data_IF_985206284664
#
_entry.id   IF_985206284664
#
_cell.length_a   1.000
_cell.length_b   1.000
_cell.length_c   1.000
_cell.angle_alpha   90.00
_cell.angle_beta   90.00
_cell.angle_gamma   90.00
#
_symmetry.space_group_name_H-M   'P 1'
#
loop_
_entity.id
_entity.type
_entity.pdbx_description
1 polymer ?
#
# COMPACT_ATOMS: atom_id res chain seq x y z
N UNK A 1 6.64 -15.26 -1.21
CA UNK A 1 5.60 -16.31 -1.14
C UNK A 1 4.79 -16.18 -2.72
N UNK A 2 4.53 -17.53 -3.13
CA UNK A 2 4.29 -17.75 -4.60
C UNK A 2 2.68 -17.31 -4.62
N UNK A 3 2.17 -17.24 -5.69
CA UNK A 3 0.95 -16.88 -6.19
C UNK A 3 0.01 -17.70 -5.87
N UNK A 4 -0.03 -19.26 -6.08
CA UNK A 4 -1.13 -20.18 -5.03
C UNK A 4 -0.51 -19.91 -3.38
N UNK A 5 0.10 -19.85 -3.14
CA UNK A 5 0.00 -19.52 -1.22
C UNK A 5 -0.58 -17.91 -1.35
N UNK A 6 -0.35 -17.21 -2.33
CA UNK A 6 -1.26 -16.16 -1.69
C UNK A 6 -3.04 -16.14 -2.04
N UNK A 7 -3.05 -17.25 -2.53
CA UNK A 7 -4.70 -17.57 -3.08
C UNK A 7 -5.27 -18.77 -2.05
N UNK A 8 -4.51 -18.71 -0.72
CA UNK A 8 -4.65 -19.78 0.25
C UNK A 8 -5.81 -19.03 1.34
N UNK A 9 -7.14 -19.52 1.98
CA UNK A 9 -7.51 -18.93 2.54
C UNK A 9 -7.54 -18.02 3.75
N UNK A 10 -6.40 -18.62 4.24
CA UNK A 10 -5.38 -17.93 5.37
C UNK A 10 -5.39 -16.74 4.83
N UNK A 11 -4.59 -16.43 4.12
CA UNK A 11 -3.67 -15.24 3.54
C UNK A 11 -4.44 -14.69 3.23
N UNK A 12 -5.86 -14.53 2.51
CA UNK A 12 -6.49 -13.74 1.91
C UNK A 12 -7.41 -13.15 3.11
N UNK A 13 -7.69 -14.19 4.22
CA UNK A 13 -8.55 -13.46 5.37
C UNK A 13 -7.39 -12.79 5.88
N UNK A 14 -5.99 -12.66 6.30
CA UNK A 14 -5.05 -12.21 6.80
C UNK A 14 -5.54 -10.55 6.03
N UNK A 15 -5.16 -10.28 4.97
CA UNK A 15 -5.52 -9.49 4.04
C UNK A 15 -6.52 -8.93 3.83
N UNK A 16 -7.75 -9.13 4.52
CA UNK A 16 -9.15 -8.71 4.68
C UNK A 16 -8.86 -8.23 5.89
N UNK A 17 -8.23 -8.80 6.96
CA UNK A 17 -8.13 -7.96 8.42
C UNK A 17 -7.30 -6.57 8.25
N UNK A 18 -6.30 -6.95 7.38
CA UNK A 18 -5.71 -5.61 7.36
C UNK A 18 -6.67 -4.55 6.57
N UNK A 19 -6.97 -4.76 5.22
CA UNK A 19 -7.77 -3.77 3.96
C UNK A 19 -9.16 -2.85 5.03
N UNK A 20 -9.62 -4.24 5.90
CA UNK A 20 -10.23 -3.41 6.93
C UNK A 20 -10.32 -2.07 8.01
N UNK A 21 -8.72 -1.83 8.26
CA UNK A 21 -8.22 -1.81 9.34
C UNK A 21 -8.83 0.45 9.28
N UNK A 22 -9.62 0.81 10.18
CA UNK A 22 -9.92 1.87 9.93
C UNK A 22 -11.05 2.42 9.02
N UNK A 23 -12.04 1.36 8.67
CA UNK A 23 -12.35 1.43 7.49
C UNK A 23 -13.76 0.56 7.85
N UNK A 24 -14.51 0.23 8.96
CA UNK A 24 -14.78 -0.83 9.13
C UNK A 24 -16.45 -0.47 8.94
N UNK A 25 -16.36 1.35 9.31
CA UNK A 25 -18.10 1.78 9.27
C UNK A 25 -18.45 2.08 7.60
N UNK A 26 -17.54 1.92 7.06
CA UNK A 26 -17.62 2.25 5.20
C UNK A 26 -19.31 0.57 4.90
N UNK A 27 -19.58 0.84 3.72
CA UNK A 27 -20.86 0.25 3.88
C UNK A 27 -20.19 -1.36 3.33
N UNK A 28 -19.46 -1.19 2.39
CA UNK A 28 -17.95 -1.93 1.42
C UNK A 28 -17.36 -2.90 2.27
N UNK A 29 -17.11 -2.37 3.13
CA UNK A 29 -16.24 -3.05 4.19
C UNK A 29 -16.98 -3.81 5.29
N UNK A 30 -18.24 -3.12 5.60
CA UNK A 30 -19.48 -3.96 6.93
C UNK A 30 -20.25 -4.65 5.99
N UNK A 31 -20.67 -4.80 4.50
CA UNK A 31 -21.17 -5.81 3.66
C UNK A 31 -20.51 -7.19 3.26
N UNK A 32 -18.86 -6.94 3.37
CA UNK A 32 -17.95 -8.16 3.36
C UNK A 32 -17.78 -8.58 4.69
N UNK A 33 -17.56 -7.66 5.42
CA UNK A 33 -17.42 -8.50 6.97
C UNK A 33 -18.52 -9.12 7.34
N UNK A 34 -19.55 -9.00 7.88
CA UNK A 34 -21.34 -9.71 7.41
C UNK A 34 -20.51 -11.42 7.31
N UNK A 35 -20.26 -11.44 6.12
CA UNK A 35 -20.24 -13.05 5.81
C UNK A 35 -18.87 -13.08 5.27
N UNK A 36 -17.45 -12.44 6.20
CA UNK A 36 -16.69 -12.48 5.91
C UNK A 36 -15.80 -13.84 5.70
N UNK A 37 -15.67 -15.20 5.98
CA UNK A 37 -15.70 -16.22 5.76
C UNK A 37 -16.29 -16.77 4.40
N UNK A 38 -16.95 -16.79 4.08
CA UNK A 38 -17.71 -16.92 3.17
C UNK A 38 -17.15 -16.40 1.76
N UNK A 39 -17.40 -14.73 1.93
CA UNK A 39 -16.65 -14.08 0.76
C UNK A 39 -15.38 -14.19 0.56
N UNK A 40 -14.42 -14.41 1.52
CA UNK A 40 -13.13 -15.47 1.39
C UNK A 40 -13.21 -16.57 1.08
N UNK A 41 -13.49 -17.32 1.21
CA UNK A 41 -13.62 -18.69 0.51
C UNK A 41 -13.57 -18.72 -0.89
N UNK A 42 -15.10 -17.93 -1.10
CA UNK A 42 -14.96 -17.76 -2.85
C UNK A 42 -14.50 -16.75 -3.72
N UNK A 43 -13.65 -15.57 -2.64
CA UNK A 43 -12.44 -15.06 -3.25
C UNK A 43 -11.13 -15.72 -3.33
N UNK A 44 -10.92 -17.06 -2.64
CA UNK A 44 -9.65 -17.95 -2.64
C UNK A 44 -10.22 -18.88 -3.88
N UNK A 45 -11.47 -19.14 -4.24
CA UNK A 45 -11.68 -20.14 -5.01
C UNK A 45 -11.85 -19.60 -6.37
N UNK A 46 -12.19 -18.31 -7.03
CA UNK A 46 -12.11 -17.60 -8.08
C UNK A 46 -10.57 -17.28 -8.35
N UNK A 47 -9.68 -16.99 -7.16
CA UNK A 47 -8.09 -16.56 -7.54
C UNK A 47 -7.67 -18.36 -8.26
N UNK A 48 -8.03 -19.14 -7.49
CA UNK A 48 -7.21 -20.28 -8.10
C UNK A 48 -7.30 -20.74 -8.79
N UNK A 49 -9.24 -20.74 -9.70
CA UNK A 49 -9.36 -20.83 -11.64
C UNK A 49 -9.10 -19.56 -11.89
N UNK A 50 -8.59 -18.61 -11.52
CA UNK A 50 -7.69 -18.15 -12.33
C UNK A 50 -8.71 -17.21 -13.21
N UNK A 51 -10.05 -17.32 -12.97
CA UNK A 51 -11.28 -16.48 -13.18
C UNK A 51 -11.77 -15.25 -12.77
N UNK A 52 -10.85 -14.63 -11.59
CA UNK A 52 -11.33 -13.58 -10.71
C UNK A 52 -11.10 -12.11 -11.86
N UNK A 53 -12.10 -11.54 -11.75
CA UNK A 53 -12.37 -9.93 -12.63
C UNK A 53 -12.22 -8.79 -11.77
N UNK A 54 -11.59 -7.57 -11.71
CA UNK A 54 -12.15 -6.73 -10.94
C UNK A 54 -13.22 -6.24 -10.51
N UNK A 55 -14.15 -5.30 -9.91
CA UNK A 55 -15.37 -5.71 -9.73
C UNK A 55 -15.37 -3.25 -10.08
N UNK A 56 -14.15 -3.27 -10.70
CA UNK A 56 -14.35 -1.80 -10.55
C UNK A 56 -13.98 -0.53 -10.09
N UNK A 57 -14.36 0.66 -10.37
CA UNK A 57 -14.14 1.58 -9.00
C UNK A 57 -15.42 2.21 -8.46
N UNK A 58 -14.68 2.36 -7.53
CA UNK A 58 -16.38 3.82 -6.99
C UNK A 58 -15.62 5.42 -7.52
N UNK A 59 -16.00 6.08 -7.71
CA UNK A 59 -15.74 7.46 -8.42
C UNK A 59 -16.22 8.77 -7.82
N UNK A 60 -15.41 9.44 -6.82
CA UNK A 60 -16.16 10.34 -5.94
C UNK A 60 -15.21 11.73 -6.01
N UNK A 61 -15.46 12.85 -5.17
CA UNK A 61 -14.11 14.11 -5.35
C UNK A 61 -13.96 14.13 -3.87
N UNK A 62 -12.95 14.52 -3.62
CA UNK A 62 -12.39 15.26 -2.56
C UNK A 62 -11.77 16.46 -2.54
N UNK A 63 -12.40 17.20 -1.70
CA UNK A 63 -11.72 18.44 -1.68
C UNK A 63 -10.97 19.21 -0.94
N UNK A 64 -10.33 18.36 0.45
CA UNK A 64 -9.37 19.15 0.92
C UNK A 64 -8.32 18.33 0.80
N UNK A 65 -7.17 18.67 0.95
CA UNK A 65 -6.73 20.49 0.37
C UNK A 65 -7.17 20.90 -0.91
N UNK A 66 -7.23 20.02 -1.69
CA UNK A 66 -7.36 20.64 -2.90
C UNK A 66 -8.46 19.49 -3.56
N UNK A 67 -9.70 20.13 -4.48
CA UNK A 67 -10.55 19.39 -5.03
C UNK A 67 -9.38 18.06 -5.97
N UNK A 68 -9.77 16.73 -5.87
CA UNK A 68 -8.93 15.74 -7.03
C UNK A 68 -10.38 14.91 -6.96
N UNK A 69 -10.61 14.11 -8.08
CA UNK A 69 -10.91 12.98 -8.19
C UNK A 69 -10.28 11.38 -7.57
N UNK A 70 -10.96 10.80 -6.76
CA UNK A 70 -10.77 9.73 -6.18
C UNK A 70 -11.25 8.34 -7.06
N UNK A 71 -10.40 7.54 -7.54
CA UNK A 71 -10.66 6.83 -7.93
C UNK A 71 -10.30 4.96 -7.13
N UNK A 72 -11.67 4.42 -6.06
CA UNK A 72 -11.56 3.84 -5.08
C UNK A 72 -12.36 2.37 -5.69
N UNK A 73 -11.06 1.56 -5.51
CA UNK A 73 -11.67 -0.12 -5.94
C UNK A 73 -12.91 -0.37 -4.74
N UNK A 74 -13.59 -1.79 -5.36
CA UNK A 74 -14.54 -2.06 -4.24
C UNK A 74 -13.58 -2.94 -3.21
N UNK A 75 -14.43 -3.09 -2.05
CA UNK A 75 -13.66 -3.48 -0.90
C UNK A 75 -12.95 -4.98 -1.77
N UNK A 76 -13.99 -5.54 -2.19
CA UNK A 76 -13.13 -7.52 -2.49
C UNK A 76 -11.78 -7.21 -3.04
N UNK A 77 -11.70 -6.09 -4.10
CA UNK A 77 -11.25 -5.65 -5.01
C UNK A 77 -9.87 -5.40 -4.30
N UNK A 78 -10.16 -5.03 -2.72
CA UNK A 78 -8.48 -4.05 -1.91
C UNK A 78 -8.09 -5.29 -1.07
N UNK A 79 -8.83 -6.40 -0.50
CA UNK A 79 -8.45 -7.58 -0.28
C UNK A 79 -7.41 -8.67 -1.08
N UNK A 80 -7.51 -8.44 -2.08
CA UNK A 80 -6.85 -9.20 -3.20
C UNK A 80 -5.37 -7.93 -3.29
N UNK A 81 -5.87 -6.74 -3.24
CA UNK A 81 -4.35 -6.07 -3.19
C UNK A 81 -3.30 -6.04 -2.52
N UNK A 82 -3.69 -6.03 -1.26
CA UNK A 82 -3.30 -6.77 0.24
C UNK A 82 -2.70 -7.33 0.12
N UNK A 83 -3.50 -8.52 -0.42
CA UNK A 83 -2.80 -10.17 -0.49
C UNK A 83 -1.46 -10.13 -1.54
N UNK A 84 -1.84 -9.52 -2.90
CA UNK A 84 -0.97 -9.64 -3.89
C UNK A 84 0.13 -8.50 -3.05
N UNK A 85 0.10 -7.09 -2.69
CA UNK A 85 1.02 -6.17 -2.38
C UNK A 85 2.28 -6.73 -1.29
N UNK A 86 1.64 -7.13 -0.08
CA UNK A 86 2.18 -7.46 1.33
C UNK A 86 3.07 -8.73 1.15
N UNK A 87 2.60 -9.58 0.74
CA UNK A 87 3.10 -10.92 0.04
C UNK A 87 3.71 -11.48 -1.08
N UNK A 88 3.51 -10.90 -1.93
CA UNK A 88 4.10 -11.12 -2.88
C UNK A 88 5.15 -10.17 -4.27
N UNK A 89 4.28 -8.73 -4.01
CA UNK A 89 5.01 -7.54 -4.44
C UNK A 89 6.20 -6.86 -3.91
N UNK A 90 5.85 -6.78 -2.69
CA UNK A 90 6.88 -5.93 -1.51
C UNK A 90 8.21 -5.97 -1.53
N UNK A 91 8.69 -7.05 -1.18
CA UNK A 91 9.84 -8.00 -1.21
C UNK A 91 10.58 -7.45 -1.82
N UNK A 92 10.14 -8.23 -4.04
CA UNK A 92 10.58 -7.97 -4.92
C UNK A 92 11.06 -6.26 -5.22
N UNK A 93 10.12 -5.48 -5.28
CA UNK A 93 10.18 -4.26 -5.64
C UNK A 93 10.76 -3.82 -4.33
N UNK A 94 10.80 -3.95 -3.57
CA UNK A 94 11.61 -2.94 -2.11
C UNK A 94 13.32 -3.01 -2.51
N UNK A 95 13.52 -4.57 -2.92
CA UNK A 95 15.37 -4.59 -3.04
C UNK A 95 15.70 -3.87 -4.33
N UNK A 96 14.81 -3.28 -5.40
CA UNK A 96 15.41 -2.69 -6.22
C UNK A 96 15.10 -0.91 -5.83
N UNK A 97 15.10 -0.53 -4.77
CA UNK A 97 14.99 0.68 -4.00
C UNK A 97 16.69 1.10 -3.72
N UNK A 98 16.54 2.55 -4.26
CA UNK A 98 17.84 3.09 -3.32
C UNK A 98 17.65 3.41 -1.91
N UNK A 99 18.69 3.50 -1.10
CA UNK A 99 18.49 3.34 0.62
C UNK A 99 17.66 4.96 0.72
N UNK A 100 17.73 5.54 0.05
CA UNK A 100 16.90 7.20 0.48
C UNK A 100 15.67 7.75 -0.17
N UNK A 101 15.09 6.16 -0.49
CA UNK A 101 13.62 5.68 -0.85
C UNK A 101 12.97 6.06 0.15
N UNK A 102 12.00 6.64 0.98
CA UNK A 102 11.54 7.07 2.53
C UNK A 102 10.01 6.55 2.17
N UNK A 103 9.39 6.47 0.46
CA UNK A 103 8.06 6.21 0.70
C UNK A 103 7.56 4.91 0.37
N UNK A 104 6.48 4.80 1.07
CA UNK A 104 5.43 3.22 0.98
C UNK A 104 6.67 2.39 1.50
N UNK A 105 7.32 1.80 2.32
CA UNK A 105 8.65 0.99 2.97
C UNK A 105 7.70 0.60 4.50
N UNK A 106 8.22 0.14 4.54
CA UNK A 106 7.79 -0.57 6.44
C UNK A 106 9.43 -0.42 6.79
N UNK A 107 9.20 0.38 7.85
CA UNK A 107 9.78 0.98 8.52
C UNK A 107 10.53 2.00 8.34
N UNK A 108 10.37 2.82 7.32
CA UNK A 108 10.51 4.35 6.31
C UNK A 108 9.33 5.06 6.51
N UNK A 109 9.57 6.17 6.57
CA UNK A 109 8.61 6.95 6.28
C UNK A 109 9.23 8.50 6.51
N UNK A 110 8.26 9.91 6.80
CA UNK A 110 8.63 10.89 6.68
C UNK A 110 9.89 11.78 7.99
N UNK A 111 9.37 10.53 8.90
CA UNK A 111 10.37 11.22 10.03
C UNK A 111 12.33 10.53 9.45
N UNK A 112 11.86 9.62 9.24
CA UNK A 112 13.04 8.39 8.40
C UNK A 112 13.94 9.61 7.51
N UNK A 113 13.38 10.10 6.79
CA UNK A 113 13.92 11.19 5.68
C UNK A 113 13.60 11.74 6.25
N UNK A 114 13.67 12.68 7.46
CA UNK A 114 14.14 13.89 7.75
C UNK A 114 15.41 13.73 8.31
N UNK A 115 15.83 12.51 9.27
CA UNK A 115 16.50 12.62 9.51
C UNK A 115 17.81 12.00 8.55
N UNK A 116 17.43 11.49 7.83
CA UNK A 116 18.15 10.89 6.63
C UNK A 116 18.81 12.08 6.01
N UNK A 117 18.19 13.03 5.35
CA UNK A 117 18.46 14.60 4.78
C UNK A 117 18.94 15.31 5.67
N UNK A 118 19.00 15.42 7.23
CA UNK A 118 19.92 16.22 8.17
C UNK A 118 21.37 15.60 8.16
N UNK A 119 21.39 13.84 7.99
CA UNK A 119 23.28 13.58 7.95
C UNK A 119 23.51 13.86 6.65
N UNK A 120 22.71 14.41 5.59
CA UNK A 120 23.21 14.38 4.05
C UNK A 120 23.81 16.03 4.33
N UNK A 121 23.04 17.00 4.83
CA UNK A 121 23.43 18.71 5.25
C UNK A 121 25.03 18.00 6.11
N UNK A 122 24.83 17.30 7.13
CA UNK A 122 25.84 17.96 7.89
C UNK A 122 27.20 17.15 7.46
N UNK A 123 27.27 16.00 6.45
CA UNK A 123 27.91 15.82 5.31
C UNK A 123 28.46 16.49 4.81
N UNK A 124 27.60 17.28 3.95
CA UNK A 124 27.97 18.42 2.95
C UNK A 124 28.77 19.22 3.72
N UNK A 125 28.41 19.83 4.88
CA UNK A 125 29.12 20.96 5.71
C UNK A 125 30.59 20.26 6.21
N UNK A 126 30.69 19.34 6.82
CA UNK A 126 32.12 18.77 6.97
C UNK A 126 32.90 18.62 5.53
N UNK A 127 32.52 18.29 4.74
CA UNK A 127 33.63 18.24 3.38
C UNK A 127 33.15 19.30 3.01
N UNK A 128 32.07 20.30 3.11
CA UNK A 128 32.94 21.57 2.21
C UNK A 128 33.41 23.20 3.06
N UNK A 129 33.01 22.53 4.14
CA UNK A 129 33.14 23.87 5.30
C UNK A 129 32.32 24.76 5.44
N UNK A 130 31.43 25.44 4.47
CA UNK A 130 30.03 25.68 4.53
C UNK A 130 28.94 25.02 4.32
N UNK A 131 27.85 25.82 4.54
CA UNK A 131 26.55 25.28 4.01
C UNK A 131 25.68 25.77 2.66
N UNK A 132 26.47 26.85 2.12
CA UNK A 132 26.12 26.94 0.80
C UNK A 132 26.18 26.08 0.32
N UNK A 133 24.85 26.25 -0.66
CA UNK A 133 24.18 24.93 -1.55
C UNK A 133 23.26 24.81 -2.10
N UNK A 134 22.78 24.11 -3.43
CA UNK A 134 21.18 24.40 -3.69
C UNK A 134 20.83 23.12 -3.29
N UNK A 135 19.65 23.17 -2.96
CA UNK A 135 18.52 22.01 -3.20
C UNK A 135 17.78 21.72 -4.68
N UNK A 136 17.57 20.91 -5.00
CA UNK A 136 16.80 20.70 -6.83
C UNK A 136 15.53 20.01 -5.65
N UNK A 137 14.30 20.44 -5.84
CA UNK A 137 13.43 19.99 -5.60
C UNK A 137 12.09 19.80 -6.92
N UNK A 138 12.53 17.84 -7.25
CA UNK A 138 11.31 17.83 -8.46
C UNK A 138 10.05 17.45 -7.72
N UNK A 139 8.72 17.42 -8.40
CA UNK A 139 7.75 17.49 -9.06
C UNK A 139 7.11 16.52 -10.07
#
# INVERSE_FOLDING_TARGET
>A
MTYQEMCEFQTLYEAYLEARKGKRSKPGTAQYEANALICTDKLSYVLNQKTYKPSGFEVFYVYEPKKRLVQAPAFVDKVVLHALTDNVLYDTICTGFIRDNHASQRGKGTLDAIVRLKGHMVDYYRKNGSADGWVLKCD
#
